data_IF_328840504385
#
_entry.id   IF_328840504385
#
_cell.length_a   1.000
_cell.length_b   1.000
_cell.length_c   1.000
_cell.angle_alpha   90.00
_cell.angle_beta   90.00
_cell.angle_gamma   90.00
#
_symmetry.space_group_name_H-M   'P 1'
#
loop_
_entity.id
_entity.type
_entity.pdbx_description
1 polymer ?
#
# COMPACT_ATOMS: atom_id res chain seq x y z
N UNK A 1 12.15 -32.14 -42.72
CA UNK A 1 12.87 -31.40 -41.81
C UNK A 1 12.49 -29.75 -42.20
N UNK A 2 10.68 -29.83 -41.88
CA UNK A 2 10.47 -28.45 -41.74
C UNK A 2 9.22 -27.58 -40.44
N UNK A 3 10.04 -28.91 -39.07
CA UNK A 3 8.95 -28.44 -38.33
C UNK A 3 9.94 -27.64 -36.96
N UNK A 4 10.92 -27.32 -37.42
CA UNK A 4 11.56 -26.22 -36.53
C UNK A 4 10.97 -24.70 -36.60
N UNK A 5 10.81 -24.47 -38.12
CA UNK A 5 10.45 -22.87 -38.19
C UNK A 5 9.04 -22.72 -38.11
N UNK A 6 7.84 -24.06 -37.50
CA UNK A 6 6.76 -23.37 -36.75
C UNK A 6 7.03 -23.46 -35.69
N UNK A 7 7.48 -24.53 -34.64
CA UNK A 7 7.57 -24.14 -33.38
C UNK A 7 8.45 -23.13 -32.80
N UNK A 8 9.68 -22.68 -33.99
CA UNK A 8 9.91 -21.07 -33.72
C UNK A 8 8.99 -20.00 -33.45
N UNK A 9 8.02 -19.74 -34.66
CA UNK A 9 7.00 -18.58 -34.97
C UNK A 9 6.08 -19.12 -33.70
N UNK A 10 5.85 -20.20 -33.36
CA UNK A 10 4.52 -20.75 -32.33
C UNK A 10 5.08 -20.15 -30.91
N UNK A 11 6.35 -20.29 -30.57
CA UNK A 11 7.11 -20.19 -29.18
C UNK A 11 7.34 -18.38 -29.62
N UNK A 12 7.33 -17.34 -30.19
CA UNK A 12 7.28 -16.01 -30.51
C UNK A 12 6.13 -15.54 -30.50
N UNK A 13 5.13 -16.10 -31.09
CA UNK A 13 3.48 -15.68 -31.37
C UNK A 13 3.26 -16.12 -29.28
N UNK A 14 3.67 -17.08 -28.60
CA UNK A 14 2.94 -17.19 -27.25
C UNK A 14 3.52 -15.86 -26.61
N UNK A 15 5.15 -15.79 -26.86
CA UNK A 15 6.05 -14.84 -25.81
C UNK A 15 5.56 -13.45 -26.40
N UNK A 16 4.95 -13.30 -27.74
CA UNK A 16 4.49 -11.73 -27.62
C UNK A 16 2.70 -11.90 -26.82
N UNK A 17 2.00 -13.00 -27.32
CA UNK A 17 0.71 -13.21 -26.28
C UNK A 17 0.94 -12.70 -24.59
N UNK A 18 1.94 -13.80 -24.20
CA UNK A 18 1.95 -13.24 -23.07
C UNK A 18 2.32 -11.91 -22.45
N UNK A 19 3.21 -11.05 -23.21
CA UNK A 19 4.06 -9.91 -22.96
C UNK A 19 2.08 -8.65 -23.02
N UNK A 20 1.96 -8.92 -24.07
CA UNK A 20 0.12 -8.38 -24.22
C UNK A 20 -0.54 -8.50 -23.31
N UNK A 21 -0.52 -9.61 -22.66
CA UNK A 21 -1.30 -10.18 -21.62
C UNK A 21 -0.97 -9.53 -20.52
N UNK A 22 0.15 -9.55 -19.72
CA UNK A 22 0.86 -8.51 -18.88
C UNK A 22 0.82 -7.49 -18.54
N UNK A 23 0.53 -6.56 -19.59
CA UNK A 23 -0.10 -5.13 -20.30
C UNK A 23 -1.58 -4.86 -19.68
N UNK A 24 -1.90 -5.98 -20.01
CA UNK A 24 -3.44 -5.78 -20.20
C UNK A 24 -4.11 -6.04 -18.64
N UNK A 25 -3.37 -6.95 -17.89
CA UNK A 25 -3.35 -7.61 -16.34
C UNK A 25 -3.35 -6.29 -15.72
N UNK A 26 -2.18 -5.28 -15.77
CA UNK A 26 -2.22 -4.12 -14.80
C UNK A 26 -3.22 -3.21 -14.95
N UNK A 27 -3.40 -2.46 -15.91
CA UNK A 27 -4.10 -1.98 -17.08
C UNK A 27 -5.68 -2.58 -16.46
N UNK A 28 -5.80 -3.62 -16.45
CA UNK A 28 -7.54 -4.26 -15.80
C UNK A 28 -7.75 -3.75 -14.51
N UNK A 29 -6.45 -4.35 -13.77
CA UNK A 29 -6.39 -4.16 -12.28
C UNK A 29 -6.57 -2.67 -11.95
N UNK A 30 -5.53 -2.01 -12.69
CA UNK A 30 -5.85 -0.27 -12.30
C UNK A 30 -7.22 0.38 -12.75
N UNK A 31 -7.93 -0.01 -13.35
CA UNK A 31 -9.40 -0.03 -14.23
C UNK A 31 -10.38 0.02 -13.07
N UNK A 32 -9.95 -1.53 -12.12
CA UNK A 32 -10.70 -2.10 -11.47
C UNK A 32 -10.41 -1.33 -9.87
N UNK A 33 -9.82 -0.30 -9.67
CA UNK A 33 -9.53 -0.37 -8.46
C UNK A 33 -9.99 0.49 -7.58
N UNK A 34 -11.36 1.56 -8.08
CA UNK A 34 -11.84 2.09 -7.43
C UNK A 34 -13.14 0.91 -6.95
N UNK A 35 -13.75 0.00 -7.52
CA UNK A 35 -13.96 -1.27 -6.70
C UNK A 35 -13.26 -2.11 -5.97
N UNK A 36 -11.92 -2.48 -6.15
CA UNK A 36 -11.54 -2.84 -5.29
C UNK A 36 -10.70 -1.95 -3.65
N UNK A 37 -10.87 -0.73 -4.09
CA UNK A 37 -11.04 0.47 -2.70
C UNK A 37 -11.93 0.09 -1.88
N UNK A 38 -13.09 0.10 -2.27
CA UNK A 38 -15.00 0.08 -1.93
C UNK A 38 -14.85 -0.96 -1.32
N UNK A 39 -14.75 -2.19 -1.78
CA UNK A 39 -14.55 -3.62 -1.01
C UNK A 39 -13.73 -3.47 0.55
N UNK A 40 -12.61 -2.93 -0.03
CA UNK A 40 -11.14 -2.96 1.30
C UNK A 40 -11.80 -2.34 1.86
N UNK A 41 -12.48 -0.88 1.63
CA UNK A 41 -12.89 -0.01 2.86
C UNK A 41 -13.98 -0.29 3.66
N UNK A 42 -15.09 -1.05 2.87
CA UNK A 42 -16.46 -1.34 3.38
C UNK A 42 -15.82 -2.80 4.85
N UNK A 43 -14.77 -3.50 4.15
CA UNK A 43 -14.46 -4.28 5.26
C UNK A 43 -14.05 -4.16 6.46
N UNK A 44 -13.48 -2.84 6.14
CA UNK A 44 -13.22 -2.19 7.54
C UNK A 44 -14.55 -1.25 8.42
N UNK A 45 -15.19 -0.36 7.93
CA UNK A 45 -16.16 0.31 8.48
C UNK A 45 -17.72 -0.03 8.11
N UNK A 46 -18.01 -0.62 7.22
CA UNK A 46 -19.49 -1.83 6.97
C UNK A 46 -20.54 -0.64 6.75
N UNK A 47 -19.87 -0.39 5.63
CA UNK A 47 -21.11 0.92 4.83
C UNK A 47 -22.52 0.74 4.70
N UNK A 48 -23.24 1.91 5.94
CA UNK A 48 -24.69 1.79 5.88
C UNK A 48 -24.85 1.59 4.21
N UNK A 49 -26.78 1.57 3.84
CA UNK A 49 -27.09 1.96 2.64
C UNK A 49 -27.35 3.56 2.10
N UNK A 50 -27.13 4.16 3.23
CA UNK A 50 -26.42 5.45 2.90
C UNK A 50 -25.26 6.22 2.64
N UNK A 51 -24.24 5.59 3.08
CA UNK A 51 -22.81 5.95 2.81
C UNK A 51 -22.58 5.47 1.60
N UNK A 52 -23.05 4.18 1.46
CA UNK A 52 -22.13 3.16 0.59
C UNK A 52 -22.44 3.90 -1.09
N UNK A 53 -23.64 4.18 -1.31
CA UNK A 53 -23.86 4.80 -2.54
C UNK A 53 -22.17 6.46 -2.96
N UNK A 54 -22.38 7.18 -2.09
CA UNK A 54 -21.90 8.23 -1.76
C UNK A 54 -20.08 8.23 -1.66
N UNK A 55 -19.81 6.88 -0.89
CA UNK A 55 -18.18 6.52 -0.80
C UNK A 55 -18.27 6.29 -1.99
N UNK A 56 -18.60 5.22 -3.10
CA UNK A 56 -18.32 5.07 -4.44
C UNK A 56 -17.94 6.13 -5.37
N UNK A 57 -19.03 6.67 -5.09
CA UNK A 57 -18.89 8.31 -5.80
C UNK A 57 -17.72 8.89 -5.55
N UNK A 58 -16.88 9.18 -4.39
CA UNK A 58 -16.08 9.81 -3.81
C UNK A 58 -14.61 9.08 -4.46
N UNK A 59 -14.98 7.72 -4.08
CA UNK A 59 -13.79 7.09 -4.93
C UNK A 59 -13.23 7.07 -6.52
N UNK A 60 -14.82 7.02 -7.03
CA UNK A 60 -14.66 7.30 -8.60
C UNK A 60 -13.77 8.56 -8.87
N UNK A 61 -14.15 9.72 -7.81
CA UNK A 61 -14.11 10.84 -8.37
C UNK A 61 -12.21 10.89 -7.79
N UNK A 62 -11.59 10.57 -7.01
CA UNK A 62 -10.65 10.28 -5.98
C UNK A 62 -9.61 9.33 -7.42
N UNK A 63 -9.87 8.02 -7.92
CA UNK A 63 -9.64 7.26 -9.09
C UNK A 63 -9.32 8.17 -10.46
N UNK A 64 -10.22 9.09 -10.67
CA UNK A 64 -10.40 9.49 -11.51
C UNK A 64 -9.22 10.98 -11.67
N UNK A 65 -9.29 11.61 -10.67
CA UNK A 65 -7.83 12.91 -10.14
C UNK A 65 -6.58 12.22 -10.25
N UNK A 66 -6.55 10.91 -9.79
CA UNK A 66 -5.35 10.30 -9.68
C UNK A 66 -4.72 9.36 -11.36
N UNK A 67 -6.09 9.38 -11.63
CA UNK A 67 -5.74 8.63 -13.19
C UNK A 67 -5.13 10.52 -14.06
N UNK A 68 -5.54 11.14 -13.88
CA UNK A 68 -5.30 12.26 -14.79
C UNK A 68 -4.49 13.02 -14.14
N UNK A 69 -4.31 13.61 -12.53
CA UNK A 69 -2.92 14.14 -12.58
C UNK A 69 -1.64 13.21 -11.91
N UNK A 70 -2.29 12.56 -10.82
CA UNK A 70 -1.00 11.54 -10.10
C UNK A 70 -0.47 10.71 -10.90
N UNK A 71 -1.02 9.92 -11.88
CA UNK A 71 -0.35 8.64 -12.46
C UNK A 71 0.63 9.00 -13.25
N UNK A 72 0.97 10.46 -14.32
CA UNK A 72 1.70 10.72 -14.85
C UNK A 72 3.00 11.14 -14.33
N UNK A 73 3.03 11.65 -12.99
CA UNK A 73 3.63 12.16 -12.00
C UNK A 73 4.58 10.98 -11.77
N UNK A 74 3.73 9.72 -11.21
CA UNK A 74 4.45 8.45 -10.75
C UNK A 74 5.20 7.91 -12.14
N UNK A 75 4.35 7.82 -13.28
CA UNK A 75 4.99 7.55 -14.55
C UNK A 75 6.30 8.06 -14.72
N UNK A 76 6.74 9.48 -14.60
CA UNK A 76 7.95 10.33 -14.72
C UNK A 76 8.35 10.06 -13.82
N UNK A 77 8.22 9.61 -12.20
CA UNK A 77 9.42 8.92 -11.36
C UNK A 77 9.76 7.73 -11.44
N UNK A 78 8.54 6.85 -12.09
CA UNK A 78 9.34 5.44 -12.43
C UNK A 78 10.56 6.01 -13.57
N UNK A 79 10.16 6.52 -14.84
CA UNK A 79 10.93 6.41 -15.73
C UNK A 79 12.22 7.10 -15.18
N UNK A 80 12.79 7.95 -14.38
CA UNK A 80 13.76 8.50 -13.58
C UNK A 80 14.18 7.50 -13.06
N UNK A 81 13.95 6.54 -12.17
CA UNK A 81 14.22 5.08 -11.62
C UNK A 81 15.03 4.63 -12.80
N UNK A 82 14.33 4.38 -13.80
CA UNK A 82 14.63 3.09 -15.07
C UNK A 82 16.09 3.70 -15.31
N UNK A 83 16.32 5.15 -15.68
CA UNK A 83 17.07 5.65 -16.22
C UNK A 83 18.32 5.04 -15.44
N UNK A 84 17.87 5.65 -13.86
CA UNK A 84 19.32 4.78 -13.08
C UNK A 84 19.74 3.73 -12.87
N UNK A 85 18.77 3.13 -12.96
CA UNK A 85 18.60 1.21 -12.57
C UNK A 85 20.02 0.23 -13.08
N UNK A 86 20.85 0.77 -14.22
CA UNK A 86 21.95 0.26 -14.90
C UNK A 86 23.00 0.69 -14.38
N UNK A 87 23.44 2.04 -13.49
CA UNK A 87 23.74 2.06 -12.59
C UNK A 87 24.35 1.89 -10.91
N UNK A 88 25.09 2.54 -10.55
CA UNK A 88 25.28 2.16 -9.49
C UNK A 88 24.31 3.72 -8.36
N UNK A 89 23.23 3.12 -7.75
CA UNK A 89 22.03 4.20 -6.97
C UNK A 89 22.75 4.70 -5.51
N UNK A 90 23.44 5.62 -5.33
CA UNK A 90 23.59 6.66 -4.14
C UNK A 90 22.55 6.31 -3.36
N UNK A 91 22.80 5.91 -2.09
CA UNK A 91 21.43 6.40 -0.67
C UNK A 91 20.61 7.98 -1.00
N UNK A 92 21.70 8.64 -1.54
CA UNK A 92 20.76 9.59 -1.60
C UNK A 92 19.95 10.13 -3.14
N UNK A 93 20.06 9.21 -3.74
CA UNK A 93 19.24 9.21 -4.89
C UNK A 93 17.89 8.23 -4.75
N UNK A 94 18.57 7.44 -4.23
CA UNK A 94 17.11 6.34 -3.45
C UNK A 94 16.38 7.17 -2.46
N UNK A 95 17.15 7.69 -1.45
CA UNK A 95 16.15 9.11 -0.36
C UNK A 95 15.64 10.25 -1.03
N UNK A 96 15.62 10.85 -2.74
CA UNK A 96 15.06 11.38 -3.16
C UNK A 96 13.55 10.92 -3.47
N UNK A 97 13.80 9.80 -4.07
CA UNK A 97 12.76 9.11 -4.74
C UNK A 97 11.92 8.95 -3.61
N UNK A 98 12.05 8.51 -2.61
CA UNK A 98 11.31 8.36 -0.87
C UNK A 98 10.73 9.41 -0.74
N UNK A 99 11.20 10.36 -0.63
CA UNK A 99 10.60 12.03 -0.28
C UNK A 99 9.34 12.10 -1.23
N UNK A 100 9.86 11.84 -2.74
CA UNK A 100 9.11 12.50 -3.96
C UNK A 100 7.56 11.52 -3.56
N UNK A 101 7.87 10.28 -3.29
CA UNK A 101 6.85 9.42 -3.16
C UNK A 101 5.77 9.48 -1.77
N UNK A 102 6.69 10.10 -0.98
CA UNK A 102 5.82 10.84 0.34
C UNK A 102 5.05 11.79 -0.16
N UNK A 103 5.25 13.17 -0.85
CA UNK A 103 4.58 14.16 -1.33
C UNK A 103 3.74 13.79 -2.24
N UNK A 104 3.75 12.36 -3.11
CA UNK A 104 2.86 11.74 -3.78
C UNK A 104 1.81 11.21 -2.80
N UNK A 105 2.01 10.71 -1.71
CA UNK A 105 0.92 10.19 -0.73
C UNK A 105 0.48 11.53 0.21
N UNK A 106 1.18 12.49 -0.06
CA UNK A 106 0.26 13.97 0.89
C UNK A 106 -0.82 14.18 0.10
N UNK A 107 -0.23 14.13 -1.69
CA UNK A 107 -0.88 15.35 -2.19
C UNK A 107 -2.70 14.32 -2.30
N UNK A 108 -2.16 12.81 -2.47
CA UNK A 108 -3.46 11.47 -2.32
C UNK A 108 -4.01 11.93 -1.49
N UNK A 109 -4.01 12.26 -0.03
CA UNK A 109 -4.55 12.35 1.46
C UNK A 109 -5.29 13.33 1.35
N UNK A 110 -4.60 14.69 0.77
CA UNK A 110 -5.54 16.13 0.71
C UNK A 110 -6.20 16.29 -0.71
N UNK A 111 -6.65 15.33 -1.32
CA UNK A 111 -7.07 15.59 -2.08
C UNK A 111 -8.68 14.36 -1.45
N UNK A 112 -8.28 13.20 -0.77
CA UNK A 112 -9.19 12.88 -0.58
C UNK A 112 -9.92 13.20 1.05
N UNK A 113 -9.39 14.22 1.69
CA UNK A 113 -9.49 15.16 2.36
C UNK A 113 -11.31 15.13 2.97
N UNK A 114 -12.20 15.95 1.87
CA UNK A 114 -13.06 16.42 1.95
C UNK A 114 -14.05 14.89 2.52
N UNK A 115 -13.98 13.58 1.26
CA UNK A 115 -14.43 12.61 1.81
C UNK A 115 -14.38 11.82 2.97
N UNK A 116 -12.98 11.88 3.43
CA UNK A 116 -12.61 11.40 4.31
C UNK A 116 -13.17 11.85 6.12
N UNK A 117 -13.31 13.32 5.53
CA UNK A 117 -14.32 14.55 7.08
C UNK A 117 -15.58 13.75 7.07
N UNK A 118 -16.20 14.42 5.68
CA UNK A 118 -17.64 13.74 5.47
C UNK A 118 -17.98 12.17 6.19
N UNK A 119 -17.50 11.52 5.73
CA UNK A 119 -17.11 9.81 6.39
C UNK A 119 -17.33 9.68 8.00
N UNK A 120 -15.99 10.39 8.19
CA UNK A 120 -15.89 10.04 9.50
C UNK A 120 -17.16 10.84 10.49
N UNK A 121 -17.54 12.02 10.51
CA UNK A 121 -18.36 13.12 10.99
C UNK A 121 -19.75 11.99 10.87
N UNK A 122 -20.27 11.40 9.81
CA UNK A 122 -21.44 10.46 9.43
C UNK A 122 -21.31 8.77 10.09
N UNK A 123 -20.18 8.57 10.73
CA UNK A 123 -20.20 7.13 11.35
C UNK A 123 -20.80 7.16 12.33
N UNK A 124 -21.39 5.87 12.48
CA UNK A 124 -22.28 5.42 14.07
C UNK A 124 -20.92 4.60 14.53
N UNK A 125 -21.54 4.60 16.12
CA UNK A 125 -20.53 3.79 17.10
C UNK A 125 -20.22 2.21 16.97
N UNK A 126 -21.47 1.66 15.93
CA UNK A 126 -20.79 0.44 15.69
C UNK A 126 -20.34 0.24 14.53
N UNK A 127 -20.15 0.80 13.79
CA UNK A 127 -18.85 1.13 13.15
C UNK A 127 -17.28 1.07 13.44
N UNK A 128 -17.20 2.12 14.37
CA UNK A 128 -16.08 1.88 14.86
C UNK A 128 -16.03 0.86 15.49
N UNK A 129 -16.77 0.03 16.40
CA UNK A 129 -16.75 -1.02 17.06
C UNK A 129 -15.93 -2.05 16.00
N UNK A 130 -16.96 -1.81 14.66
CA UNK A 130 -16.61 -2.96 13.53
C UNK A 130 -14.96 -2.77 13.11
N UNK A 131 -14.61 -1.46 12.92
CA UNK A 131 -13.15 -1.53 13.01
C UNK A 131 -12.11 -1.44 14.15
N UNK A 132 -12.64 -1.75 15.02
CA UNK A 132 -11.82 -2.24 16.29
C UNK A 132 -11.81 -3.88 16.33
N UNK A 133 -12.63 -4.33 15.92
CA UNK A 133 -12.67 -6.13 15.52
C UNK A 133 -12.21 -6.37 14.50
N UNK A 134 -12.20 -5.85 13.53
CA UNK A 134 -11.21 -5.69 12.45
C UNK A 134 -9.94 -5.69 12.60
N UNK A 135 -9.31 -4.50 13.07
CA UNK A 135 -8.29 -4.45 13.55
C UNK A 135 -7.42 -5.79 14.44
N UNK A 136 -8.01 -5.98 15.48
CA UNK A 136 -7.92 -6.92 16.52
C UNK A 136 -7.53 -7.96 15.36
N UNK A 137 -8.56 -8.70 14.71
CA UNK A 137 -8.49 -9.87 13.97
C UNK A 137 -6.93 -10.10 13.14
N UNK A 138 -6.91 -8.85 12.45
CA UNK A 138 -5.72 -8.46 11.58
C UNK A 138 -4.69 -8.80 12.38
N UNK A 139 -4.36 -8.27 13.57
CA UNK A 139 -3.42 -8.50 14.12
C UNK A 139 -3.19 -9.75 15.36
N UNK A 140 -3.84 -9.95 15.14
CA UNK A 140 -4.27 -11.86 15.61
C UNK A 140 -3.12 -12.65 14.46
N UNK A 141 -3.69 -12.05 13.30
CA UNK A 141 -3.25 -12.87 11.88
C UNK A 141 -1.87 -12.67 11.72
N UNK A 142 -1.26 -11.46 11.88
CA UNK A 142 -0.12 -11.20 12.05
C UNK A 142 0.65 -11.67 13.34
N UNK A 143 0.60 -11.96 14.22
CA UNK A 143 1.09 -12.71 15.37
C UNK A 143 1.17 -14.08 14.79
N UNK A 144 0.35 -14.70 14.35
CA UNK A 144 -0.24 -15.76 14.02
C UNK A 144 1.06 -15.64 12.77
N UNK A 145 1.32 -15.55 11.52
CA UNK A 145 2.22 -15.29 10.86
C UNK A 145 3.39 -14.86 11.13
N UNK A 146 3.82 -14.18 12.00
CA UNK A 146 4.97 -13.50 11.99
C UNK A 146 6.03 -13.65 13.54
N UNK A 147 5.17 -13.41 14.60
CA UNK A 147 5.51 -13.22 15.91
C UNK A 147 5.32 -14.76 16.55
N UNK A 148 4.39 -15.95 16.09
CA UNK A 148 4.76 -17.53 16.63
C UNK A 148 5.83 -18.11 15.81
N UNK A 149 7.07 -17.55 14.85
CA UNK A 149 7.92 -17.89 14.46
C UNK A 149 9.56 -17.80 14.84
N UNK A 150 10.35 -18.70 14.93
CA UNK A 150 11.52 -18.44 15.63
C UNK A 150 12.30 -17.16 14.82
N UNK A 151 13.36 -16.28 15.29
CA UNK A 151 14.25 -15.56 14.07
C UNK A 151 14.50 -15.97 13.34
N UNK A 152 14.96 -17.57 12.97
CA UNK A 152 15.00 -17.85 11.90
C UNK A 152 14.32 -17.75 10.92
N UNK A 153 13.31 -18.74 11.06
CA UNK A 153 12.60 -18.34 10.42
C UNK A 153 12.05 -17.44 9.58
N UNK A 154 11.52 -16.35 10.76
CA UNK A 154 11.20 -15.06 9.81
C UNK A 154 12.24 -14.35 8.94
N UNK A 155 13.69 -14.71 9.00
CA UNK A 155 14.59 -14.19 8.14
C UNK A 155 14.41 -14.96 6.87
N UNK A 156 14.01 -16.06 6.85
CA UNK A 156 13.75 -17.05 5.86
C UNK A 156 12.50 -16.84 4.78
N UNK A 157 11.47 -16.79 5.97
CA UNK A 157 10.23 -15.78 5.04
C UNK A 157 10.05 -15.01 4.61
N UNK A 158 11.27 -13.81 5.07
CA UNK A 158 11.18 -12.43 4.46
C UNK A 158 12.20 -12.67 3.49
N UNK A 159 12.79 -13.54 3.33
CA UNK A 159 14.11 -13.62 2.37
C UNK A 159 13.36 -14.39 1.32
N UNK A 160 12.13 -14.90 1.17
CA UNK A 160 11.21 -15.57 0.41
C UNK A 160 10.54 -14.60 -0.62
N UNK A 161 10.07 -13.53 0.38
CA UNK A 161 8.95 -12.88 -0.16
C UNK A 161 9.92 -11.69 -0.60
N UNK A 162 10.75 -11.11 -0.17
CA UNK A 162 12.06 -10.16 -1.41
C UNK A 162 11.95 -10.86 -2.10
N UNK A 163 12.26 -11.88 -2.19
CA UNK A 163 12.83 -12.57 -3.89
C UNK A 163 12.03 -13.09 -5.04
N UNK A 164 10.55 -13.72 -4.39
CA UNK A 164 9.36 -13.54 -4.99
C UNK A 164 9.19 -11.98 -5.44
N UNK A 165 9.17 -10.75 -4.74
CA UNK A 165 8.84 -9.58 -5.56
C UNK A 165 9.80 -9.72 -6.21
N UNK A 166 11.31 -9.43 -6.18
CA UNK A 166 12.71 -8.85 -6.95
C UNK A 166 12.16 -9.80 -8.28
N UNK A 167 12.13 -10.94 -8.28
CA UNK A 167 11.81 -11.72 -9.48
C UNK A 167 11.10 -11.73 -10.42
N UNK A 168 9.79 -10.97 -9.69
CA UNK A 168 8.39 -10.18 -10.20
C UNK A 168 8.74 -9.27 -11.43
N UNK A 169 9.28 -8.02 -10.45
CA UNK A 169 9.89 -7.17 -11.17
C UNK A 169 11.17 -7.21 -12.08
N UNK A 170 11.94 -7.92 -11.61
CA UNK A 170 13.54 -8.03 -12.47
C UNK A 170 13.77 -9.56 -13.56
N UNK A 171 12.72 -10.20 -13.21
CA UNK A 171 12.78 -11.99 -13.91
C UNK A 171 14.07 -12.64 -12.61
N UNK A 172 14.50 -13.63 -13.00
CA UNK A 172 15.28 -14.39 -12.13
C UNK A 172 16.43 -14.08 -11.84
N UNK A 173 16.39 -13.47 -10.43
CA UNK A 173 17.79 -13.30 -10.02
C UNK A 173 18.81 -14.70 -10.23
N UNK A 174 19.86 -14.04 -10.47
CA UNK A 174 21.50 -14.98 -10.19
C UNK A 174 21.60 -14.97 -8.71
N UNK A 175 22.69 -16.21 -9.09
CA UNK A 175 23.45 -16.26 -7.45
C UNK A 175 24.14 -15.38 -6.72
N UNK A 176 25.04 -14.53 -7.09
CA UNK A 176 25.10 -13.19 -6.54
C UNK A 176 24.35 -12.04 -5.98
N UNK A 177 22.97 -11.91 -6.68
CA UNK A 177 22.14 -11.03 -6.31
C UNK A 177 20.99 -11.77 -5.27
N UNK A 178 21.31 -13.19 -5.37
CA UNK A 178 20.42 -13.94 -4.00
C UNK A 178 21.48 -13.77 -2.91
N UNK A 179 22.58 -13.99 -3.25
CA UNK A 179 23.36 -13.74 -2.14
C UNK A 179 23.44 -12.96 -1.51
N UNK A 180 23.49 -11.09 -2.26
CA UNK A 180 23.14 -10.08 -1.67
C UNK A 180 22.23 -9.57 -1.01
N UNK A 181 20.94 -10.02 -1.61
CA UNK A 181 19.68 -9.95 -0.87
C UNK A 181 19.78 -10.39 0.30
N UNK A 182 20.14 -12.27 0.68
CA UNK A 182 20.15 -12.83 1.42
C UNK A 182 21.10 -11.82 2.75
N UNK A 183 22.55 -11.75 2.42
CA UNK A 183 23.28 -11.27 3.20
C UNK A 183 22.01 -9.81 3.55
N UNK A 184 21.71 -9.15 2.91
CA UNK A 184 21.02 -7.48 3.41
C UNK A 184 19.65 -8.04 4.71
N UNK A 185 18.90 -8.97 4.20
CA UNK A 185 18.26 -9.86 5.35
C UNK A 185 18.50 -10.00 6.56
N UNK A 186 19.65 -10.14 6.59
CA UNK A 186 20.46 -10.90 7.83
C UNK A 186 20.95 -9.83 8.56
N UNK A 187 21.06 -8.93 7.89
CA UNK A 187 21.64 -7.65 8.42
C UNK A 187 20.46 -6.65 8.76
N UNK A 188 18.90 -6.99 8.41
CA UNK A 188 17.81 -6.12 8.77
C UNK A 188 17.48 -5.76 10.41
N UNK A 189 17.39 -5.01 10.77
CA UNK A 189 17.39 -4.55 12.19
C UNK A 189 15.53 -4.49 12.35
N UNK A 190 14.92 -5.22 11.15
CA UNK A 190 13.23 -5.22 10.85
C UNK A 190 12.78 -6.10 12.12
N UNK A 191 12.15 -6.04 13.02
CA UNK A 191 11.68 -6.59 14.38
C UNK A 191 10.30 -6.39 14.09
N UNK A 192 9.92 -7.37 13.76
CA UNK A 192 7.64 -8.06 13.67
C UNK A 192 7.42 -7.37 15.41
N UNK A 193 7.71 -7.77 16.31
CA UNK A 193 7.07 -6.72 17.67
C UNK A 193 6.89 -5.43 17.43
N UNK A 194 8.15 -5.01 17.11
CA UNK A 194 7.73 -3.40 17.71
C UNK A 194 6.73 -2.46 15.75
N UNK A 195 6.89 -3.74 14.79
CA UNK A 195 6.16 -3.17 13.91
C UNK A 195 4.53 -3.19 14.25
N UNK A 196 3.89 -4.59 14.76
CA UNK A 196 2.95 -4.62 15.51
C UNK A 196 2.70 -3.37 16.83
N UNK A 197 3.42 -3.28 17.52
CA UNK A 197 3.10 -1.79 18.11
C UNK A 197 2.99 -0.61 17.89
N UNK A 198 3.85 -0.58 16.77
CA UNK A 198 3.30 0.39 15.91
C UNK A 198 1.95 0.54 15.25
N UNK A 199 1.62 -0.18 14.51
CA UNK A 199 0.57 -0.70 13.66
C UNK A 199 -0.86 -0.56 15.02
N UNK A 200 -0.58 -1.10 16.50
CA UNK A 200 -1.55 -0.99 16.91
C UNK A 200 -1.88 0.67 17.90
N UNK A 201 -0.62 0.78 18.05
CA UNK A 201 -0.49 2.54 18.50
C UNK A 201 -1.55 3.21 17.02
N UNK A 202 -0.76 3.01 15.88
CA UNK A 202 -1.56 3.95 14.78
C UNK A 202 -3.17 3.51 15.09
N UNK A 203 -3.56 2.06 15.21
CA UNK A 203 -5.02 1.94 14.92
C UNK A 203 -5.96 2.72 16.35
N UNK A 204 -4.99 2.50 17.67
CA UNK A 204 -5.68 3.01 18.65
C UNK A 204 -5.87 4.41 18.59
N UNK A 205 -4.82 5.08 18.08
CA UNK A 205 -5.16 6.73 17.41
C UNK A 205 -6.34 6.66 17.04
N UNK A 206 -6.32 6.30 15.55
CA UNK A 206 -7.31 6.31 14.53
C UNK A 206 -8.58 6.30 15.64
N UNK A 207 -9.29 5.02 16.35
CA UNK A 207 -10.38 4.76 17.60
C UNK A 207 -10.74 6.02 18.15
N UNK A 208 -9.36 6.32 18.58
CA UNK A 208 -9.72 7.62 19.65
C UNK A 208 -10.14 8.98 18.92
N UNK A 209 -9.52 9.43 17.40
CA UNK A 209 -9.93 10.50 17.03
C UNK A 209 -11.53 10.35 16.51
N UNK A 210 -11.70 8.74 15.87
CA UNK A 210 -12.82 9.01 15.42
C UNK A 210 -14.19 8.87 16.51
N UNK A 211 -13.77 8.16 17.70
CA UNK A 211 -14.82 8.55 19.20
C UNK A 211 -14.62 10.16 19.43
N UNK A 212 -13.77 10.71 19.70
CA UNK A 212 -13.73 12.08 19.98
C UNK A 212 -14.70 12.80 18.78
N UNK A 213 -14.94 12.55 17.62
CA UNK A 213 -15.89 13.06 16.22
C UNK A 213 -17.23 12.94 16.66
N UNK A 214 -17.72 11.62 17.25
CA UNK A 214 -18.86 11.31 17.44
C UNK A 214 -19.48 11.62 18.39
N UNK A 215 -18.25 11.73 19.70
CA UNK A 215 -18.86 12.20 20.65
C UNK A 215 -18.85 14.06 20.48
N UNK A 216 -18.10 14.14 20.16
CA UNK A 216 -18.10 15.79 19.98
C UNK A 216 -19.17 16.60 19.34
N UNK A 217 -19.03 15.98 18.20
CA UNK A 217 -19.91 16.27 17.26
C UNK A 217 -19.62 17.48 16.97
N UNK A 218 -17.89 17.95 16.43
CA UNK A 218 -17.64 18.84 15.78
C UNK A 218 -18.33 19.51 14.09
N UNK A 219 -18.15 20.54 13.95
CA UNK A 219 -18.31 21.59 12.72
C UNK A 219 -17.17 20.58 11.90
N UNK A 220 -17.95 20.93 10.43
CA UNK A 220 -16.43 20.44 9.02
C UNK A 220 -15.47 20.63 9.55
N UNK A 221 -15.26 21.59 9.85
CA UNK A 221 -13.59 22.47 10.34
C UNK A 221 -12.86 22.14 11.14
N UNK A 222 -13.51 21.95 12.49
CA UNK A 222 -12.95 21.13 13.45
C UNK A 222 -12.29 20.03 13.35
N UNK A 223 -12.97 19.05 12.52
CA UNK A 223 -13.53 17.45 12.46
C UNK A 223 -12.08 17.39 11.20
N UNK A 224 -12.04 18.31 10.56
CA UNK A 224 -11.01 18.46 9.39
C UNK A 224 -9.63 18.80 9.87
N UNK A 225 -9.74 19.74 11.55
CA UNK A 225 -8.65 19.89 12.12
C UNK A 225 -7.93 18.79 12.48
N UNK A 226 -9.34 18.06 13.50
CA UNK A 226 -8.49 16.66 13.93
C UNK A 226 -8.06 16.07 13.50
N UNK A 227 -8.57 15.10 12.09
CA UNK A 227 -7.90 14.63 11.13
C UNK A 227 -6.60 14.87 10.69
N UNK A 228 -6.36 16.08 10.45
CA UNK A 228 -4.98 16.45 9.73
C UNK A 228 -4.04 16.27 11.12
N UNK A 229 -4.49 16.46 12.14
CA UNK A 229 -3.65 16.37 13.56
C UNK A 229 -3.51 14.92 13.71
N UNK A 230 -4.43 13.72 13.34
CA UNK A 230 -4.22 12.72 13.06
C UNK A 230 -2.83 11.96 12.16
N UNK A 231 -3.40 12.70 11.23
CA UNK A 231 -2.52 12.58 9.83
C UNK A 231 -1.30 12.71 10.54
N UNK A 232 -0.25 14.21 11.26
CA UNK A 232 0.45 14.07 11.38
C UNK A 232 1.11 13.53 12.37
N UNK A 233 0.26 12.62 13.71
CA UNK A 233 1.09 11.69 14.22
C UNK A 233 0.61 10.30 13.89
N UNK A 234 -0.20 10.25 12.88
CA UNK A 234 0.39 8.39 12.13
C UNK A 234 2.02 8.98 10.98
N UNK A 235 1.54 9.57 10.77
CA UNK A 235 3.24 10.20 9.96
C UNK A 235 4.87 10.09 10.97
N UNK A 236 4.50 10.95 11.96
CA UNK A 236 5.52 11.25 13.21
C UNK A 236 5.49 10.34 13.98
N UNK A 237 6.12 8.88 13.96
CA UNK A 237 5.83 8.13 15.63
C UNK A 237 6.83 8.64 16.24
N UNK A 238 6.36 8.70 17.66
CA UNK A 238 6.90 9.46 18.59
C UNK A 238 8.13 8.72 19.22
N UNK A 239 8.38 7.27 18.46
CA UNK A 239 9.69 6.53 18.33
C UNK A 239 10.57 6.58 17.14
N UNK A 240 11.08 7.82 17.32
CA UNK A 240 11.88 7.65 15.53
C UNK A 240 13.24 6.36 15.66
N UNK A 241 13.49 5.67 16.11
CA UNK A 241 13.92 3.90 15.85
C UNK A 241 13.84 3.51 14.82
N UNK A 242 13.16 4.17 13.80
CA UNK A 242 12.53 3.65 12.18
C UNK A 242 13.71 4.06 11.57
#
# INVERSE_FOLDING_TARGET
MSTLPRLARIIVLLTLAAGLAACSAVKLGYNSLDSVAYWWLDSYVDFNGQQAPRVREDIARLHQWHRTEELPRLAEMLHRMELLAPGDITPAQACTFVDEFRQRMRALAQQAEPAVVTLATGMQPDQVQHMEHKYEKNNEKFRDDWLRLTPAEQREKRYEQFLERSEMIYGRLDEPQREALRRDIDRSIIDPQRILADRQRRQRDALQTLRQLLDGKPDLDAARQQLRAYLVRFENPPDASY
#
